data_IF_038599928356
#
_entry.id   IF_038599928356
#
_cell.length_a   1.000
_cell.length_b   1.000
_cell.length_c   1.000
_cell.angle_alpha   90.00
_cell.angle_beta   90.00
_cell.angle_gamma   90.00
#
_symmetry.space_group_name_H-M   'P 1'
#
loop_
_entity.id
_entity.type
_entity.pdbx_description
1 polymer ?
#
# COMPACT_ATOMS: atom_id res chain seq x y z
N UNK A 1 19.34 -13.32 57.61
CA UNK A 1 19.38 -12.89 56.75
C UNK A 1 18.34 -13.57 55.39
N UNK A 2 17.38 -12.84 55.13
CA UNK A 2 17.00 -13.25 53.84
C UNK A 2 17.22 -12.86 52.39
N UNK A 3 17.50 -13.30 51.80
CA UNK A 3 18.35 -12.64 50.23
C UNK A 3 16.99 -12.63 49.53
N UNK A 4 16.03 -11.98 49.27
CA UNK A 4 14.94 -11.25 48.27
C UNK A 4 15.66 -11.55 47.05
N UNK A 5 15.54 -12.60 46.30
CA UNK A 5 15.87 -12.01 44.54
C UNK A 5 15.15 -11.68 43.63
N UNK A 6 15.14 -10.50 43.40
CA UNK A 6 14.37 -10.26 42.82
C UNK A 6 14.03 -10.54 41.29
N UNK A 7 13.62 -10.69 40.23
CA UNK A 7 13.41 -11.44 39.05
C UNK A 7 13.26 -10.03 38.34
N UNK A 8 14.25 -9.74 37.46
CA UNK A 8 13.83 -8.79 36.21
C UNK A 8 13.43 -9.56 34.96
N UNK A 9 12.15 -9.76 35.03
CA UNK A 9 11.66 -9.57 33.50
C UNK A 9 11.89 -8.77 32.66
N UNK A 10 13.12 -8.86 31.81
CA UNK A 10 13.22 -7.98 30.21
C UNK A 10 11.87 -7.89 29.58
N UNK A 11 12.06 -7.09 28.98
CA UNK A 11 10.34 -6.78 27.97
C UNK A 11 10.68 -8.35 26.75
N UNK A 12 9.74 -9.17 26.72
CA UNK A 12 9.50 -10.48 26.04
C UNK A 12 9.29 -9.99 24.47
N UNK A 13 10.59 -10.07 23.67
CA UNK A 13 9.82 -9.74 22.07
C UNK A 13 8.99 -10.46 21.96
N UNK A 14 8.31 -9.63 21.25
CA UNK A 14 6.66 -10.08 20.78
C UNK A 14 7.26 -11.55 19.70
N UNK A 15 6.81 -13.10 19.54
CA UNK A 15 6.86 -13.69 18.89
C UNK A 15 6.82 -13.10 17.30
N UNK A 16 7.90 -13.76 16.46
CA UNK A 16 7.85 -13.71 15.14
C UNK A 16 7.37 -14.69 14.42
N UNK A 17 6.23 -15.07 13.39
CA UNK A 17 6.01 -15.99 12.45
C UNK A 17 6.16 -15.43 11.40
N UNK A 18 6.15 -16.97 10.36
CA UNK A 18 6.47 -16.65 8.82
C UNK A 18 4.75 -17.04 8.91
N UNK A 19 4.48 -16.08 8.27
CA UNK A 19 2.78 -16.04 7.20
C UNK A 19 2.69 -16.20 6.17
N UNK A 20 2.14 -17.23 5.31
CA UNK A 20 2.32 -17.17 4.18
C UNK A 20 1.02 -16.85 3.39
N UNK A 21 0.56 -16.58 2.22
CA UNK A 21 -0.62 -16.19 1.99
C UNK A 21 -1.13 -17.28 0.85
N UNK A 22 -2.57 -17.08 -0.20
CA UNK A 22 -3.13 -17.97 -1.09
C UNK A 22 -1.99 -18.24 -2.34
N UNK A 23 -1.26 -16.99 -2.79
CA UNK A 23 -0.44 -17.08 -3.93
C UNK A 23 1.08 -17.52 -2.87
N UNK A 24 1.20 -17.99 -2.32
CA UNK A 24 2.44 -18.04 -1.55
C UNK A 24 3.64 -16.97 -1.65
N UNK A 25 3.18 -15.74 -0.56
CA UNK A 25 3.97 -14.63 -0.34
C UNK A 25 3.78 -14.66 1.09
N UNK A 26 4.92 -15.32 1.46
CA UNK A 26 5.36 -15.07 3.24
C UNK A 26 5.99 -14.13 3.45
N UNK A 27 5.17 -13.70 5.14
CA UNK A 27 5.58 -12.36 5.81
C UNK A 27 5.96 -12.83 7.28
N UNK A 28 7.40 -12.01 7.61
CA UNK A 28 7.48 -12.69 9.04
C UNK A 28 7.23 -11.23 9.97
N UNK A 29 5.74 -12.07 10.51
CA UNK A 29 4.58 -11.23 10.91
C UNK A 29 4.74 -11.20 12.62
N UNK A 30 4.60 -10.32 13.35
CA UNK A 30 4.79 -10.01 14.62
C UNK A 30 3.17 -11.14 14.81
N UNK A 31 3.42 -12.09 15.61
CA UNK A 31 2.26 -13.32 16.16
C UNK A 31 0.98 -12.26 16.98
N UNK A 32 1.28 -11.18 17.67
CA UNK A 32 0.65 -10.48 18.69
C UNK A 32 -0.74 -10.01 17.54
N UNK A 33 -0.34 -9.38 16.13
CA UNK A 33 -0.92 -8.76 15.34
C UNK A 33 -1.85 -9.66 14.06
N UNK A 34 -1.66 -10.77 14.56
CA UNK A 34 -2.58 -11.88 13.63
C UNK A 34 -4.19 -11.56 13.93
N UNK A 35 -4.88 -11.29 14.99
CA UNK A 35 -5.93 -10.94 15.52
C UNK A 35 -6.31 -9.68 14.61
N UNK A 36 -5.82 -8.50 14.76
CA UNK A 36 -5.66 -7.16 14.44
C UNK A 36 -5.78 -7.06 13.16
N UNK A 37 -5.14 -8.06 12.05
CA UNK A 37 -4.96 -8.46 10.81
C UNK A 37 -6.09 -8.54 9.93
N UNK A 38 -6.73 -9.90 10.79
CA UNK A 38 -7.73 -11.07 10.22
C UNK A 38 -9.48 -10.08 10.95
N UNK A 39 -9.01 -8.95 11.97
CA UNK A 39 -10.49 -7.87 11.97
C UNK A 39 -10.32 -6.95 10.99
N UNK A 40 -9.57 -6.36 10.22
CA UNK A 40 -9.06 -5.15 9.24
C UNK A 40 -9.20 -5.65 7.84
N UNK A 41 -8.87 -7.28 7.91
CA UNK A 41 -9.22 -7.91 6.21
C UNK A 41 -10.76 -8.32 6.44
N UNK A 42 -11.16 -8.78 7.41
CA UNK A 42 -13.08 -8.59 7.68
C UNK A 42 -13.70 -7.58 7.39
N UNK A 43 -13.49 -6.71 7.89
CA UNK A 43 -14.05 -4.91 7.73
C UNK A 43 -13.60 -4.48 6.46
N UNK A 44 -12.46 -4.73 5.78
CA UNK A 44 -11.97 -4.30 4.50
C UNK A 44 -13.07 -5.35 3.37
N UNK A 45 -13.33 -6.50 3.47
CA UNK A 45 -14.50 -7.25 3.06
C UNK A 45 -15.55 -6.73 2.75
N UNK A 46 -15.99 -6.62 3.94
CA UNK A 46 -17.38 -6.33 4.32
C UNK A 46 -17.44 -5.03 3.29
N UNK A 47 -16.69 -4.21 3.91
CA UNK A 47 -16.77 -2.53 2.71
C UNK A 47 -17.14 -2.86 1.44
N UNK A 48 -15.71 -3.76 1.12
CA UNK A 48 -15.91 -3.88 -0.43
C UNK A 48 -17.14 -4.55 -1.25
N UNK A 49 -17.94 -4.88 -0.18
CA UNK A 49 -19.24 -5.80 -0.76
C UNK A 49 -20.65 -4.67 -0.67
N UNK A 50 -20.37 -4.33 0.81
CA UNK A 50 -21.61 -3.11 0.45
C UNK A 50 -21.40 -2.75 -1.02
N UNK A 51 -19.56 -2.18 -1.37
CA UNK A 51 -19.92 -1.09 -2.38
C UNK A 51 -20.26 -2.01 -3.58
N UNK A 52 -20.07 -3.44 -4.04
CA UNK A 52 -20.34 -4.13 -5.29
C UNK A 52 -22.01 -4.57 -5.03
N UNK A 53 -22.45 -4.68 -3.87
CA UNK A 53 -24.21 -4.46 -3.81
C UNK A 53 -24.31 -3.48 -4.58
N UNK A 54 -23.60 -2.25 -4.11
CA UNK A 54 -24.46 -0.74 -4.71
C UNK A 54 -23.96 -0.60 -6.49
N UNK A 55 -23.65 -1.67 -6.69
CA UNK A 55 -23.44 -1.87 -8.44
C UNK A 55 -22.06 -1.27 -8.52
N UNK A 56 -21.21 -1.13 -7.80
CA UNK A 56 -20.14 -0.44 -8.02
C UNK A 56 -18.47 -1.18 -8.76
N UNK A 57 -17.78 -0.78 -9.81
CA UNK A 57 -16.82 -1.33 -9.93
C UNK A 57 -15.76 -1.20 -8.36
N UNK A 58 -14.94 -1.89 -8.04
CA UNK A 58 -14.02 -1.73 -7.13
C UNK A 58 -12.45 -1.54 -7.45
N UNK A 59 -12.08 -0.68 -7.30
CA UNK A 59 -10.64 -0.25 -7.54
C UNK A 59 -9.61 -0.20 -5.62
N UNK A 60 -8.22 -0.51 -6.09
CA UNK A 60 -7.84 -0.65 -5.19
C UNK A 60 -6.72 0.33 -5.45
N UNK A 61 -6.40 1.87 -4.48
CA UNK A 61 -4.89 2.22 -4.66
C UNK A 61 -3.67 2.23 -3.95
N UNK A 62 -3.03 1.84 -4.80
CA UNK A 62 -1.55 2.02 -4.46
C UNK A 62 -0.78 3.04 -4.20
N UNK A 63 -0.31 3.80 -3.38
CA UNK A 63 0.59 4.00 -3.43
C UNK A 63 1.90 4.31 -2.06
N UNK A 64 2.49 5.05 -2.21
CA UNK A 64 3.69 4.70 -1.04
C UNK A 64 3.24 5.59 0.06
N UNK A 65 2.57 4.96 1.19
CA UNK A 65 2.68 5.46 2.31
C UNK A 65 3.61 5.46 3.30
N UNK A 66 4.63 4.79 3.23
CA UNK A 66 5.45 4.81 3.88
C UNK A 66 6.76 5.86 3.87
N UNK A 67 7.56 6.30 5.23
CA UNK A 67 8.72 7.18 5.26
C UNK A 67 10.02 6.90 4.96
N UNK A 68 10.48 6.88 3.20
CA UNK A 68 11.77 6.85 2.94
C UNK A 68 12.12 7.81 1.97
N UNK A 69 13.45 8.18 2.42
CA UNK A 69 14.32 9.15 1.38
C UNK A 69 13.74 10.36 1.38
N UNK A 70 13.19 10.79 2.45
CA UNK A 70 12.06 12.30 2.29
C UNK A 70 11.00 12.56 2.18
N UNK A 71 10.28 11.41 1.93
CA UNK A 71 8.80 11.08 1.79
C UNK A 71 8.16 11.63 3.38
N UNK A 72 7.03 11.70 3.32
CA UNK A 72 6.40 12.20 4.60
C UNK A 72 4.69 11.48 5.02
N UNK A 73 5.01 10.43 5.67
CA UNK A 73 3.21 9.81 5.35
C UNK A 73 1.93 10.56 5.57
N UNK A 74 2.07 11.48 6.46
CA UNK A 74 1.33 12.45 6.54
C UNK A 74 1.12 13.48 5.59
N UNK A 75 1.81 13.56 4.51
CA UNK A 75 1.28 14.10 3.30
C UNK A 75 0.65 13.29 2.25
N UNK A 76 1.63 11.99 2.23
CA UNK A 76 1.40 11.04 1.05
C UNK A 76 -0.63 10.36 1.80
N UNK A 77 -1.00 10.08 3.01
CA UNK A 77 -2.50 9.88 2.88
C UNK A 77 -3.44 10.67 2.51
N UNK A 78 -2.84 12.01 2.98
CA UNK A 78 -3.80 13.34 1.81
C UNK A 78 -3.68 12.94 0.31
N UNK A 79 -2.08 12.64 0.56
CA UNK A 79 -2.40 12.68 -1.68
C UNK A 79 -2.96 11.62 -1.90
N UNK A 80 -3.36 10.50 -1.05
CA UNK A 80 -3.80 8.96 -1.55
C UNK A 80 -5.19 9.27 -1.24
N UNK A 81 -6.35 10.13 -0.11
CA UNK A 81 -7.26 10.80 -0.13
C UNK A 81 -7.78 11.52 -1.56
N UNK A 82 -7.01 12.30 -1.68
CA UNK A 82 -7.36 13.10 -3.43
C UNK A 82 -7.41 12.30 -4.50
N UNK A 83 -6.61 11.44 -4.56
CA UNK A 83 -6.22 10.31 -5.70
C UNK A 83 -7.31 9.37 -5.94
N UNK A 84 -7.80 8.83 -4.88
CA UNK A 84 -8.80 8.16 -4.91
C UNK A 84 -10.12 9.29 -5.41
N UNK A 85 -10.61 9.97 -4.92
CA UNK A 85 -11.44 11.29 -4.80
C UNK A 85 -11.63 11.88 -6.38
N UNK A 86 -9.95 11.18 -7.00
CA UNK A 86 -10.15 11.97 -8.36
C UNK A 86 -10.24 10.73 -9.03
N UNK A 87 -9.91 9.74 -8.71
CA UNK A 87 -10.15 8.44 -9.78
C UNK A 87 -11.87 8.40 -9.55
N UNK A 88 -11.98 8.27 -8.66
CA UNK A 88 -14.13 8.40 -8.35
C UNK A 88 -14.68 9.07 -9.24
N UNK A 89 -14.08 10.60 -9.39
CA UNK A 89 -15.08 11.42 -9.95
C UNK A 89 -14.57 11.13 -11.82
N UNK A 90 -13.40 10.38 -11.89
CA UNK A 90 -13.47 10.44 -13.70
C UNK A 90 -13.94 9.37 -13.77
N UNK A 91 -14.23 8.07 -12.98
CA UNK A 91 -15.21 6.88 -13.70
C UNK A 91 -16.63 6.73 -13.28
N UNK A 92 -16.91 8.02 -12.57
CA UNK A 92 -18.53 8.29 -12.25
C UNK A 92 -18.30 7.92 -10.19
N UNK A 93 -18.70 8.33 -9.49
CA UNK A 93 -18.49 8.35 -8.41
C UNK A 93 -19.55 7.43 -7.62
N UNK A 94 -20.82 7.09 -8.65
CA UNK A 94 -21.60 6.30 -8.34
C UNK A 94 -21.28 4.83 -8.81
N UNK A 95 -20.56 4.74 -9.91
CA UNK A 95 -20.00 3.56 -10.86
C UNK A 95 -18.75 2.87 -10.61
N UNK A 96 -17.98 3.73 -9.57
CA UNK A 96 -16.42 3.19 -9.02
C UNK A 96 -16.67 3.89 -7.28
N UNK A 97 -15.90 2.89 -6.68
CA UNK A 97 -15.51 3.30 -5.47
C UNK A 97 -14.05 2.68 -5.55
N UNK A 98 -13.27 3.33 -4.45
CA UNK A 98 -11.98 2.84 -4.29
C UNK A 98 -11.16 2.87 -3.17
N UNK A 99 -10.39 1.04 -2.75
CA UNK A 99 -10.08 1.25 -1.47
C UNK A 99 -8.76 1.71 -1.64
N UNK A 100 -8.43 2.62 -0.65
CA UNK A 100 -7.67 3.55 0.01
C UNK A 100 -6.60 3.32 0.90
N UNK A 101 -5.69 2.44 0.73
CA UNK A 101 -5.10 1.80 1.88
C UNK A 101 -4.08 2.85 3.37
N UNK A 102 -4.53 4.19 3.43
CA UNK A 102 -4.10 5.45 3.49
C UNK A 102 -5.12 5.77 4.45
N UNK A 103 -6.29 5.15 4.30
CA UNK A 103 -7.74 5.25 5.54
C UNK A 103 -6.91 5.09 7.00
N UNK A 104 -7.86 5.55 7.77
CA UNK A 104 -7.16 5.90 9.68
C UNK A 104 -7.76 4.23 9.71
N UNK A 105 -9.11 3.47 9.64
CA UNK A 105 -9.61 2.43 9.93
C UNK A 105 -9.03 1.22 9.51
N UNK A 106 -8.15 1.03 8.47
CA UNK A 106 -6.80 0.26 8.18
C UNK A 106 -5.98 0.41 8.55
N UNK A 107 -5.73 0.79 10.03
CA UNK A 107 -4.09 1.39 10.76
C UNK A 107 -3.91 0.02 11.78
N UNK A 108 -3.05 -0.54 11.89
CA UNK A 108 -2.52 -1.50 12.67
C UNK A 108 -2.15 -0.78 13.55
N UNK A 109 -1.86 -1.63 15.20
CA UNK A 109 -1.01 -0.93 16.21
C UNK A 109 0.34 -0.46 16.33
N UNK A 110 0.96 0.29 16.92
CA UNK A 110 1.89 1.45 17.01
C UNK A 110 3.47 -0.12 16.49
N UNK A 111 3.22 -1.13 16.69
CA UNK A 111 4.58 -2.07 16.86
C UNK A 111 4.09 -2.60 15.69
N UNK A 112 3.35 -2.48 14.71
CA UNK A 112 3.48 -2.96 13.30
C UNK A 112 4.12 -2.69 12.10
N UNK A 113 4.94 -3.62 11.51
CA UNK A 113 5.67 -3.40 10.13
C UNK A 113 5.23 -3.56 9.29
N UNK A 114 5.95 -2.97 7.75
CA UNK A 114 5.65 -3.15 6.62
C UNK A 114 5.18 -4.42 6.52
N UNK A 115 6.06 -5.61 6.94
CA UNK A 115 5.24 -7.26 6.56
C UNK A 115 3.92 -7.52 7.22
N UNK A 116 3.60 -6.90 8.54
CA UNK A 116 2.56 -7.19 8.84
C UNK A 116 1.28 -6.45 8.28
N UNK A 117 1.39 -5.28 7.70
CA UNK A 117 0.84 -4.65 6.52
C UNK A 117 0.48 -5.48 5.51
N UNK A 118 1.55 -5.71 5.37
CA UNK A 118 1.91 -6.48 3.83
C UNK A 118 0.75 -7.76 3.71
N UNK A 119 1.07 -8.11 5.09
CA UNK A 119 -0.01 -9.60 5.36
C UNK A 119 -0.78 -9.51 5.16
N UNK A 120 -1.92 -8.13 5.55
CA UNK A 120 -2.99 -8.07 5.63
C UNK A 120 -3.60 -7.39 4.26
N UNK A 121 -2.65 -6.54 3.68
CA UNK A 121 -2.86 -6.29 2.03
C UNK A 121 -3.09 -7.12 0.68
N UNK A 122 -1.98 -8.28 1.40
CA UNK A 122 -2.19 -9.69 0.11
C UNK A 122 -2.98 -10.41 0.92
N UNK A 123 -3.90 -10.66 1.96
CA UNK A 123 -5.25 -11.40 2.03
C UNK A 123 -6.26 -10.84 1.73
N UNK A 124 -6.63 -9.45 1.33
CA UNK A 124 -7.15 -8.28 1.15
C UNK A 124 -7.33 -8.69 -0.38
N UNK A 125 -6.23 -8.24 -1.00
CA UNK A 125 -5.72 -8.26 -2.38
C UNK A 125 -6.47 -9.71 -3.46
N UNK A 126 -5.79 -10.84 -2.47
CA UNK A 126 -5.46 -12.26 -3.08
C UNK A 126 -7.49 -12.95 -2.83
N UNK A 127 -8.21 -12.29 -1.90
CA UNK A 127 -9.09 -12.87 -1.70
C UNK A 127 -9.46 -13.95 -1.52
N UNK A 128 -10.24 -14.75 -1.23
CA UNK A 128 -10.53 -16.14 -0.47
C UNK A 128 -9.71 -17.39 -1.94
N UNK A 129 -9.82 -17.11 -2.61
CA UNK A 129 -9.36 -17.79 -3.94
C UNK A 129 -8.30 -17.40 -4.63
N UNK A 130 -7.21 -16.76 -3.95
CA UNK A 130 -6.09 -15.96 -4.46
C UNK A 130 -6.39 -15.45 -5.97
N UNK A 131 -7.36 -15.53 -6.69
CA UNK A 131 -7.97 -14.87 -7.72
C UNK A 131 -8.52 -13.29 -8.15
N UNK A 132 -8.34 -12.65 -6.48
CA UNK A 132 -8.63 -11.22 -6.43
C UNK A 132 -10.18 -11.01 -6.77
N UNK A 133 -10.99 -11.46 -6.50
CA UNK A 133 -12.39 -11.57 -7.17
C UNK A 133 -13.39 -10.69 -6.66
N UNK A 134 -12.68 -9.37 -5.59
CA UNK A 134 -13.35 -8.52 -5.29
C UNK A 134 -12.90 -7.14 -5.99
N UNK A 135 -11.75 -7.09 -6.51
CA UNK A 135 -11.16 -6.31 -7.24
C UNK A 135 -11.56 -6.33 -8.74
N UNK A 136 -12.09 -4.84 -9.69
CA UNK A 136 -11.91 -5.29 -11.09
C UNK A 136 -10.93 -4.42 -11.55
N UNK A 137 -10.28 -3.39 -10.90
CA UNK A 137 -8.75 -2.72 -11.24
C UNK A 137 -8.10 -2.50 -9.70
N UNK A 138 -6.73 -2.08 -10.37
CA UNK A 138 -5.85 -1.13 -9.38
C UNK A 138 -4.89 -0.27 -9.89
N UNK A 139 -5.07 1.07 -9.63
CA UNK A 139 -4.33 2.32 -10.05
C UNK A 139 -3.24 2.26 -8.96
N UNK A 140 -1.97 2.21 -9.64
CA UNK A 140 -0.84 2.42 -8.95
C UNK A 140 -0.24 3.51 -9.33
N UNK A 141 -0.34 4.57 -8.02
CA UNK A 141 0.34 5.96 -7.85
C UNK A 141 1.44 6.25 -8.69
N UNK A 142 1.61 7.73 -9.81
CA UNK A 142 2.75 8.04 -10.22
C UNK A 142 2.83 9.55 -10.01
N UNK A 143 3.74 10.04 -10.44
CA UNK A 143 4.20 10.96 -10.29
C UNK A 143 3.12 12.55 -10.25
N UNK A 144 2.38 12.11 -11.75
CA UNK A 144 0.97 12.89 -11.70
C UNK A 144 -0.03 12.94 -10.49
N UNK A 145 -0.21 12.12 -9.88
CA UNK A 145 -0.86 12.06 -8.92
C UNK A 145 -0.61 12.79 -7.30
N UNK A 146 1.14 12.69 -7.38
CA UNK A 146 1.76 13.98 -6.33
C UNK A 146 1.90 15.20 -7.27
N UNK A 147 1.94 15.54 -8.49
CA UNK A 147 2.18 16.99 -9.12
C UNK A 147 0.01 17.65 -9.18
N UNK A 148 -0.21 16.66 -8.71
CA UNK A 148 -1.32 17.59 -8.73
C UNK A 148 -1.73 17.72 -7.27
N UNK A 149 -1.32 17.06 -6.31
CA UNK A 149 -1.83 17.70 -5.03
C UNK A 149 -1.10 18.87 -4.87
N UNK A 150 0.64 18.74 -5.52
CA UNK A 150 1.22 20.14 -5.01
C UNK A 150 0.97 21.07 -6.20
N UNK A 151 0.04 20.81 -6.82
CA UNK A 151 -0.15 21.91 -7.94
C UNK A 151 1.33 22.04 -8.79
N UNK A 152 2.25 20.79 -8.97
CA UNK A 152 3.02 21.24 -9.94
C UNK A 152 2.95 21.58 -11.69
N UNK A 153 3.62 21.98 -12.15
CA UNK A 153 3.39 22.34 -13.74
C UNK A 153 4.59 22.39 -14.93
N UNK A 154 5.31 21.69 -13.91
CA UNK A 154 6.79 21.77 -14.84
C UNK A 154 7.62 23.04 -15.02
N UNK A 155 7.22 23.97 -13.84
CA UNK A 155 8.20 25.23 -13.92
C UNK A 155 8.38 25.69 -12.71
N UNK A 156 9.89 25.43 -12.53
CA UNK A 156 9.88 26.44 -10.73
C UNK A 156 8.99 25.04 -9.67
N UNK A 157 9.35 23.75 -10.27
CA UNK A 157 8.64 22.89 -8.90
C UNK A 157 9.23 22.08 -7.79
N UNK A 158 10.35 22.31 -8.15
CA UNK A 158 11.18 22.41 -6.88
C UNK A 158 11.58 23.21 -6.27
N UNK A 159 11.24 24.59 -6.01
CA UNK A 159 11.14 26.00 -5.61
C UNK A 159 9.63 25.56 -4.84
N UNK A 160 8.81 25.64 -5.92
CA UNK A 160 6.96 24.80 -5.06
C UNK A 160 7.20 24.19 -3.96
N UNK A 161 7.96 23.33 -4.17
CA UNK A 161 8.00 22.09 -2.97
C UNK A 161 8.63 22.41 -1.85
N UNK A 162 9.64 23.23 -1.86
CA UNK A 162 10.42 23.94 -0.97
C UNK A 162 9.34 25.14 -0.20
N UNK A 163 9.19 25.76 -0.88
CA UNK A 163 8.23 26.47 0.18
C UNK A 163 7.19 26.47 0.12
N UNK A 164 6.46 24.72 -0.13
CA UNK A 164 5.40 24.76 0.55
C UNK A 164 6.19 23.66 2.00
N UNK A 165 6.90 23.47 2.02
CA UNK A 165 7.74 22.68 3.11
C UNK A 165 8.09 23.91 4.42
N UNK A 166 8.68 24.82 4.00
CA UNK A 166 8.86 25.86 4.62
C UNK A 166 7.48 26.09 5.32
N UNK A 167 6.36 26.35 4.75
CA UNK A 167 5.10 26.92 4.95
C UNK A 167 4.38 25.43 6.36
N UNK A 168 4.72 24.57 6.05
CA UNK A 168 3.79 23.24 6.66
C UNK A 168 4.52 22.63 7.37
N UNK A 169 5.77 22.44 7.50
CA UNK A 169 6.82 22.28 8.98
C UNK A 169 6.65 23.32 10.00
N UNK A 170 6.30 24.60 9.78
CA UNK A 170 5.57 24.99 10.70
C UNK A 170 4.62 24.85 11.84
N UNK A 171 3.79 23.94 11.40
CA UNK A 171 2.40 23.43 11.50
C UNK A 171 2.52 22.04 12.12
N UNK A 172 3.35 21.14 11.60
CA UNK A 172 3.40 19.90 11.22
C UNK A 172 4.44 19.84 12.26
N UNK A 173 4.84 19.33 13.40
CA UNK A 173 6.09 18.96 14.26
C UNK A 173 6.99 17.40 13.54
N UNK A 174 5.88 16.61 13.54
CA UNK A 174 6.25 15.17 12.45
C UNK A 174 7.23 15.87 10.99
N UNK A 175 6.19 16.47 10.03
CA UNK A 175 6.55 17.32 9.12
C UNK A 175 8.36 17.92 8.90
N UNK A 176 8.23 18.62 10.40
CA UNK A 176 9.69 19.41 10.46
C UNK A 176 11.10 18.78 10.84
N UNK A 177 10.49 17.56 11.29
CA UNK A 177 11.88 16.59 11.29
C UNK A 177 12.45 15.49 10.15
N UNK A 178 11.87 16.04 8.96
CA UNK A 178 11.66 15.38 7.64
C UNK A 178 13.46 16.97 7.21
N UNK A 179 14.15 15.90 6.81
CA UNK A 179 15.35 16.94 5.86
C UNK A 179 14.41 17.43 4.75
N UNK A 180 14.66 18.85 5.08
CA UNK A 180 13.70 19.74 3.59
C UNK A 180 14.48 19.54 2.46
N UNK A 181 15.92 19.10 1.90
CA UNK A 181 16.38 19.04 0.84
C UNK A 181 15.65 17.74 0.17
N UNK A 182 15.74 16.16 1.29
CA UNK A 182 15.40 14.89 0.85
C UNK A 182 13.99 15.43 0.20
N UNK A 183 12.68 15.67 1.31
CA UNK A 183 11.63 16.15 0.68
C UNK A 183 11.35 16.78 -0.42
N UNK A 184 11.79 17.88 -0.75
CA UNK A 184 12.37 18.50 -2.01
C UNK A 184 12.35 17.51 -2.89
N UNK A 185 13.40 16.82 -3.31
CA UNK A 185 13.98 15.57 -4.03
C UNK A 185 13.11 14.25 -4.22
N UNK A 186 12.37 13.66 -3.22
CA UNK A 186 11.65 13.10 -3.24
C UNK A 186 10.43 13.60 -4.30
N UNK A 187 9.86 14.48 -3.33
CA UNK A 187 8.38 14.78 -4.15
C UNK A 187 7.95 15.65 -5.24
N UNK A 188 9.98 15.94 -6.17
CA UNK A 188 10.51 16.65 -7.59
C UNK A 188 10.32 15.03 -7.96
N UNK A 189 11.11 14.23 -8.12
CA UNK A 189 11.99 13.03 -8.68
C UNK A 189 11.56 11.86 -8.86
N UNK A 190 11.11 11.58 -7.20
CA UNK A 190 11.06 9.86 -6.64
C UNK A 190 9.03 9.45 -6.48
N UNK A 191 8.28 10.68 -6.11
CA UNK A 191 7.12 10.53 -5.68
C UNK A 191 6.19 9.89 -6.92
N UNK A 192 6.55 8.65 -6.74
CA UNK A 192 5.34 7.24 -7.25
C UNK A 192 5.71 6.07 -6.60
N UNK A 193 4.89 4.95 -6.94
CA UNK A 193 5.18 3.39 -6.50
C UNK A 193 6.05 3.20 -6.87
N UNK A 194 6.85 3.74 -7.66
CA UNK A 194 8.70 2.88 -7.70
C UNK A 194 9.26 3.19 -6.45
N UNK A 195 9.53 3.54 -5.86
CA UNK A 195 10.44 3.86 -4.54
C UNK A 195 9.67 3.58 -3.25
N UNK A 196 8.60 2.54 -3.42
CA UNK A 196 7.57 1.95 -1.92
C UNK A 196 7.86 0.20 -2.60
N UNK A 197 8.30 0.06 -1.31
CA UNK A 197 8.82 -1.40 -0.40
C UNK A 197 7.11 -2.31 -0.80
N UNK A 198 6.13 -1.69 0.06
CA UNK A 198 4.71 -2.08 -0.12
C UNK A 198 3.85 -1.76 -1.31
N UNK A 199 4.46 -1.04 -2.22
CA UNK A 199 3.81 -0.83 -3.48
C UNK A 199 4.68 -1.89 -4.57
N UNK A 200 5.85 -2.33 -4.44
CA UNK A 200 6.58 -3.85 -4.86
C UNK A 200 6.02 -4.65 -4.79
N UNK A 201 5.45 -5.17 -3.06
CA UNK A 201 4.97 -6.15 -3.29
C UNK A 201 3.18 -6.44 -3.88
N UNK A 202 2.50 -4.80 -3.58
CA UNK A 202 1.12 -5.09 -4.63
C UNK A 202 1.34 -5.26 -5.89
N UNK A 203 2.21 -4.42 -6.30
CA UNK A 203 2.75 -5.07 -8.24
C UNK A 203 3.15 -6.68 -8.13
N UNK A 204 3.86 -7.33 -7.49
CA UNK A 204 4.25 -8.60 -7.39
C UNK A 204 2.55 -9.59 -7.09
N UNK A 205 1.70 -8.97 -6.33
CA UNK A 205 0.62 -9.79 -5.80
C UNK A 205 -0.22 -9.59 -6.79
N UNK A 206 -0.26 -8.35 -7.55
CA UNK A 206 -1.56 -8.46 -8.76
C UNK A 206 -0.61 -9.10 -9.61
N UNK A 207 0.66 -8.99 -10.03
CA UNK A 207 1.16 -10.01 -11.46
C UNK A 207 0.63 -11.39 -11.08
N UNK A 208 0.36 -11.66 -10.00
CA UNK A 208 0.66 -12.98 -9.32
C UNK A 208 -1.10 -13.96 -9.19
N UNK A 209 -1.83 -12.46 -9.33
CA UNK A 209 -3.20 -12.82 -9.21
C UNK A 209 -4.07 -13.22 -10.81
N UNK A 210 -2.90 -11.67 -11.92
CA UNK A 210 -3.52 -12.01 -13.23
C UNK A 210 -2.58 -13.39 -13.86
N UNK A 211 -1.69 -13.33 -13.26
CA UNK A 211 -1.17 -15.09 -13.99
C UNK A 211 -1.80 -16.17 -13.21
N UNK A 212 -2.63 -16.35 -12.11
CA UNK A 212 -3.33 -17.43 -11.60
C UNK A 212 -4.79 -17.38 -12.48
N UNK A 213 -5.27 -16.05 -12.74
CA UNK A 213 -6.46 -15.94 -13.47
C UNK A 213 -6.16 -16.26 -15.15
N UNK A 214 -5.41 -16.00 -15.71
CA UNK A 214 -4.56 -16.57 -17.22
C UNK A 214 -4.69 -18.28 -17.28
N UNK A 215 -4.17 -18.74 -15.86
CA UNK A 215 -3.97 -20.44 -16.16
C UNK A 215 -5.48 -21.13 -15.40
N UNK A 216 -6.43 -20.23 -15.07
CA UNK A 216 -7.78 -20.72 -14.06
C UNK A 216 -8.27 -21.04 -15.76
N UNK A 217 -8.23 -20.22 -16.63
CA UNK A 217 -9.43 -19.82 -17.53
C UNK A 217 -8.10 -19.89 -19.21
N UNK A 218 -7.35 -20.50 -18.88
CA UNK A 218 -6.68 -20.69 -20.53
C UNK A 218 -6.88 -20.42 -21.56
N UNK A 219 -8.59 -20.19 -22.31
CA UNK A 219 -8.77 -19.77 -23.44
C UNK A 219 -9.55 -18.87 -23.68
N UNK A 220 -9.47 -17.89 -21.85
CA UNK A 220 -9.72 -16.86 -22.46
C UNK A 220 -8.31 -15.57 -22.78
N UNK A 221 -7.23 -16.32 -21.86
CA UNK A 221 -6.23 -15.65 -21.42
C UNK A 221 -6.20 -14.10 -21.20
N UNK A 222 -5.63 -13.12 -21.59
CA UNK A 222 -4.58 -11.62 -21.49
C UNK A 222 -6.15 -11.17 -20.79
N UNK A 223 -7.54 -11.65 -21.24
CA UNK A 223 -8.67 -10.52 -20.79
C UNK A 223 -9.18 -11.22 -19.83
N UNK A 224 -9.21 -12.13 -19.03
CA UNK A 224 -9.12 -12.77 -17.61
C UNK A 224 -8.69 -11.86 -16.82
N UNK A 225 -7.52 -11.15 -16.92
CA UNK A 225 -6.79 -10.30 -15.69
C UNK A 225 -7.61 -8.87 -15.43
N UNK A 226 -7.58 -8.60 -14.37
CA UNK A 226 -7.71 -7.43 -13.64
C UNK A 226 -6.55 -6.05 -14.21
N UNK A 227 -7.55 -5.30 -14.15
CA UNK A 227 -7.14 -3.53 -14.91
C UNK A 227 -5.77 -3.27 -14.17
N UNK A 228 -4.93 -3.29 -14.94
CA UNK A 228 -3.69 -2.46 -13.64
C UNK A 228 -3.74 -0.55 -14.71
N UNK A 229 -3.71 0.03 -13.81
CA UNK A 229 -3.69 1.51 -14.21
C UNK A 229 -2.42 1.90 -13.35
N UNK A 230 -1.66 2.68 -14.02
CA UNK A 230 -0.37 3.16 -13.50
C UNK A 230 -0.36 5.07 -13.76
N UNK A 231 -0.21 5.58 -12.98
CA UNK A 231 -0.49 7.41 -13.03
C UNK A 231 -1.77 7.99 -14.14
N UNK A 232 -2.49 7.10 -14.35
CA UNK A 232 -3.93 7.20 -14.70
C UNK A 232 -4.30 6.55 -15.89
N UNK A 233 -2.95 6.13 -16.17
CA UNK A 233 -3.45 5.05 -17.99
C UNK A 233 -3.11 3.95 -17.47
N UNK A 234 -3.35 3.14 -18.45
CA UNK A 234 -3.77 1.63 -18.41
C UNK A 234 -2.30 1.09 -18.65
N UNK A 235 -1.78 0.48 -18.16
CA UNK A 235 -0.33 -0.31 -18.45
C UNK A 235 -0.24 -1.11 -19.76
N UNK A 236 1.03 -1.08 -20.12
CA UNK A 236 1.48 -2.08 -21.46
C UNK A 236 1.18 -3.25 -21.25
N UNK A 237 0.68 -3.73 -22.33
CA UNK A 237 0.89 -5.43 -21.69
C UNK A 237 1.70 -6.28 -21.23
N UNK A 238 3.03 -6.36 -21.78
CA UNK A 238 4.23 -6.78 -21.47
C UNK A 238 4.66 -5.81 -19.65
N UNK A 239 4.26 -5.05 -19.10
CA UNK A 239 4.63 -4.40 -18.17
C UNK A 239 3.78 -4.89 -16.93
N UNK A 240 2.95 -5.86 -17.14
CA UNK A 240 1.50 -6.13 -16.21
C UNK A 240 2.24 -7.74 -15.31
N UNK A 241 3.27 -8.44 -16.75
CA UNK A 241 3.98 -9.62 -16.28
C UNK A 241 5.76 -9.42 -16.10
N UNK A 242 6.23 -8.27 -15.81
CA UNK A 242 7.54 -8.11 -15.31
C UNK A 242 7.38 -8.33 -13.83
N UNK A 243 8.47 -9.25 -12.42
CA UNK A 243 8.47 -8.92 -11.65
C UNK A 243 8.80 -7.45 -11.32
N UNK A 244 9.01 -6.99 -10.48
CA UNK A 244 9.32 -5.39 -9.55
C UNK A 244 10.52 -5.71 -8.30
N UNK A 245 11.19 -4.99 -8.08
CA UNK A 245 12.24 -5.45 -7.27
C UNK A 245 11.47 -6.03 -5.54
N UNK A 246 12.04 -6.50 -5.19
CA UNK A 246 11.51 -7.52 -3.92
C UNK A 246 11.06 -6.13 -2.92
N UNK A 247 9.87 -6.54 -2.34
CA UNK A 247 9.48 -5.57 -0.79
C UNK A 247 9.51 -5.86 0.30
N UNK A 248 8.32 -6.04 0.63
CA UNK A 248 8.44 -6.94 2.60
C UNK A 248 8.19 -8.12 2.48
N UNK A 249 7.52 -9.14 1.64
CA UNK A 249 7.73 -10.36 1.25
C UNK A 249 9.03 -11.21 1.33
N UNK A 250 9.44 -12.08 2.79
CA UNK A 250 10.26 -12.96 2.74
C UNK A 250 9.31 -13.56 4.38
N UNK A 251 9.91 -14.41 4.16
CA UNK A 251 9.99 -15.82 5.28
C UNK A 251 10.81 -15.13 6.66
N UNK A 252 10.59 -15.51 7.80
CA UNK A 252 11.45 -14.70 9.24
C UNK A 252 12.48 -15.78 8.61
N UNK A 253 13.67 -15.34 9.29
CA UNK A 253 15.11 -15.76 9.33
C UNK A 253 15.20 -16.63 10.47
N UNK A 254 15.67 -18.20 10.01
CA UNK A 254 15.85 -18.81 10.89
C UNK A 254 17.38 -18.71 11.60
N UNK A 255 17.17 -18.13 12.87
CA UNK A 255 18.39 -17.75 14.01
C UNK A 255 18.93 -19.67 14.08
N UNK A 256 20.01 -19.40 13.32
CA UNK A 256 20.83 -20.38 13.18
C UNK A 256 21.81 -20.39 15.15
#
# INVERSE_FOLDING_TARGET
MIAVMVIIVGPTHAARVTSCTANGFCYCVNDSLSAAIDKNVAQIRDRIARQKAAGKAIGYLSIPLSTTGGSYMGINKKVAEQSKARIERRFGPDAVWVLNPGEKDFTLPDDARGADYMLMWTKVLEGESGLGQDFDFIHFAGPSDFARFFSLHGRDDMKRLQRYYDRHSRLDPELSKVNRTLFRNYYALRASVAFSYGSHDEWNIMRAINQKRREADSKIGLPSQLGVLFDGQAVSPGLFEMPIGAGNAKACEVKG
#
